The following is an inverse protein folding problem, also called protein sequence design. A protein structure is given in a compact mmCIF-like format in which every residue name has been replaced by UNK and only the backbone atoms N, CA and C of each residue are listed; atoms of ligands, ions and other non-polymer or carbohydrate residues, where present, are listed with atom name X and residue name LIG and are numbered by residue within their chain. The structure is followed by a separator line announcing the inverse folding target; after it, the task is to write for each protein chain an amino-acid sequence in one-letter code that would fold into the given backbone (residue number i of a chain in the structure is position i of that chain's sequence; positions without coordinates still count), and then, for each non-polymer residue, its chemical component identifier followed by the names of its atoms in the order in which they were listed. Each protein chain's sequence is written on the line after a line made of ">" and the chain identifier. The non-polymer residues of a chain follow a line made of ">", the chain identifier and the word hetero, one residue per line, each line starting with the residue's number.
data_IF_541718922334
#
_entry.id   IF_541718922334
#
_cell.length_a   1.000
_cell.length_b   1.000
_cell.length_c   1.000
_cell.angle_alpha   90.00
_cell.angle_beta   90.00
_cell.angle_gamma   90.00
#
_symmetry.space_group_name_H-M   'P 1'
#
loop_
_entity.id
_entity.type
_entity.pdbx_description
1 polymer ?
#
# COMPACT_ATOMS: atom_id res chain seq x y z
N UNK A 1 -20.13 -33.09 -36.04
CA UNK A 1 -18.79 -33.67 -36.59
C UNK A 1 -17.94 -33.57 -34.87
N UNK A 2 -18.03 -35.05 -34.59
CA UNK A 2 -17.00 -34.70 -33.30
C UNK A 2 -15.27 -34.41 -33.02
N UNK A 3 -14.54 -33.89 -32.78
CA UNK A 3 -13.47 -33.51 -32.54
C UNK A 3 -12.90 -34.81 -32.26
N UNK A 4 -11.47 -35.14 -32.99
CA UNK A 4 -10.54 -36.45 -32.45
C UNK A 4 -10.02 -36.04 -31.93
N UNK A 5 -9.83 -36.07 -30.28
CA UNK A 5 -8.74 -36.23 -29.56
C UNK A 5 -7.58 -36.88 -30.01
N UNK A 6 -6.65 -36.54 -30.96
CA UNK A 6 -5.24 -37.38 -30.41
C UNK A 6 -4.85 -37.11 -29.46
N UNK A 7 -5.05 -37.93 -28.61
CA UNK A 7 -3.76 -38.57 -27.62
C UNK A 7 -2.76 -39.10 -27.53
N UNK A 8 -1.89 -39.09 -27.11
CA UNK A 8 -0.11 -39.36 -27.39
C UNK A 8 -0.07 -40.93 -26.37
N UNK A 9 0.44 -41.82 -26.11
CA UNK A 9 0.43 -42.80 -25.23
C UNK A 9 1.23 -42.06 -23.65
N UNK A 10 0.88 -41.75 -22.82
CA UNK A 10 1.38 -41.99 -21.46
C UNK A 10 1.04 -40.54 -20.47
N UNK A 11 0.57 -39.61 -21.31
CA UNK A 11 -0.46 -38.62 -20.60
C UNK A 11 -1.71 -38.73 -20.16
N UNK A 12 -2.19 -38.91 -18.68
CA UNK A 12 -3.56 -39.00 -18.43
C UNK A 12 -4.19 -38.05 -19.33
N UNK A 13 -5.37 -38.43 -19.69
CA UNK A 13 -6.40 -37.61 -20.65
C UNK A 13 -7.07 -36.52 -19.64
N UNK A 14 -6.63 -35.66 -19.39
CA UNK A 14 -7.04 -34.59 -17.86
C UNK A 14 -8.32 -33.84 -19.30
N UNK A 15 -9.28 -34.17 -18.66
CA UNK A 15 -10.89 -33.31 -19.66
C UNK A 15 -10.91 -31.91 -19.07
N UNK A 16 -11.12 -31.30 -20.67
CA UNK A 16 -10.81 -29.85 -20.73
C UNK A 16 -11.37 -29.11 -19.12
N UNK A 17 -12.84 -30.02 -19.01
CA UNK A 17 -13.64 -29.18 -17.74
C UNK A 17 -12.39 -29.38 -16.57
N UNK A 18 -11.69 -29.92 -16.18
CA UNK A 18 -10.79 -30.46 -15.05
C UNK A 18 -10.05 -29.53 -15.02
N UNK A 19 -9.46 -29.16 -16.10
CA UNK A 19 -8.11 -27.89 -16.40
C UNK A 19 -8.59 -26.45 -15.76
N UNK A 20 -9.89 -26.15 -16.50
CA UNK A 20 -10.35 -24.87 -15.91
C UNK A 20 -10.81 -24.55 -14.36
N UNK A 21 -11.45 -25.35 -14.19
CA UNK A 21 -11.31 -25.78 -12.54
C UNK A 21 -10.42 -26.26 -11.46
N UNK A 22 -9.29 -26.55 -11.66
CA UNK A 22 -7.89 -26.74 -11.27
C UNK A 22 -7.16 -25.44 -11.25
N UNK A 23 -7.45 -24.20 -12.11
CA UNK A 23 -7.02 -23.23 -12.29
C UNK A 23 -7.76 -21.96 -11.54
N UNK A 24 -9.20 -22.17 -11.23
CA UNK A 24 -9.82 -21.53 -10.61
C UNK A 24 -9.48 -21.77 -9.14
N UNK A 25 -9.70 -23.37 -8.53
CA UNK A 25 -8.98 -23.63 -7.20
C UNK A 25 -7.60 -22.85 -6.89
N UNK A 26 -6.44 -23.11 -7.69
CA UNK A 26 -5.52 -22.49 -7.33
C UNK A 26 -4.89 -21.13 -7.04
N UNK A 27 -5.76 -20.79 -8.03
CA UNK A 27 -6.07 -19.18 -7.63
C UNK A 27 -6.79 -18.76 -6.64
N UNK A 28 -7.50 -19.55 -6.41
CA UNK A 28 -8.88 -19.11 -4.66
C UNK A 28 -7.57 -19.58 -3.51
N UNK A 29 -7.23 -20.40 -3.49
CA UNK A 29 -5.84 -21.15 -2.75
C UNK A 29 -5.00 -20.08 -2.19
N UNK A 30 -4.11 -19.42 -3.70
CA UNK A 30 -2.78 -18.80 -3.19
C UNK A 30 -3.14 -17.03 -2.94
N UNK A 31 -4.77 -16.28 -3.66
CA UNK A 31 -4.59 -15.05 -3.16
C UNK A 31 -4.77 -14.29 -2.20
N UNK A 32 -5.49 -15.18 -1.17
CA UNK A 32 -5.63 -14.55 0.09
C UNK A 32 -3.98 -15.14 1.00
N UNK A 33 -2.63 -15.37 0.45
CA UNK A 33 -1.82 -15.22 1.24
C UNK A 33 -0.90 -14.09 0.52
N UNK A 34 -1.10 -14.00 -0.44
CA UNK A 34 -0.81 -12.81 -1.53
C UNK A 34 -1.72 -11.35 -0.96
N UNK A 35 -2.98 -11.45 -0.75
CA UNK A 35 -3.29 -10.29 -0.13
C UNK A 35 -2.67 -10.48 1.19
N UNK A 36 -2.67 -11.04 2.06
CA UNK A 36 -1.82 -10.49 3.87
C UNK A 36 -0.37 -10.53 3.57
N UNK A 37 0.46 -10.86 2.59
CA UNK A 37 1.72 -10.32 2.75
C UNK A 37 1.68 -8.87 1.93
N UNK A 38 0.81 -8.37 1.04
CA UNK A 38 0.60 -6.95 0.09
C UNK A 38 -0.17 -5.77 1.65
N UNK A 39 -0.56 -6.68 2.42
CA UNK A 39 -1.48 -5.87 3.94
C UNK A 39 -0.04 -5.65 4.82
N UNK A 40 0.58 -6.36 4.84
CA UNK A 40 1.84 -6.16 5.70
C UNK A 40 2.27 -5.69 5.12
N UNK A 41 3.02 -5.28 4.16
CA UNK A 41 3.96 -4.37 3.04
C UNK A 41 3.01 -2.90 3.83
N UNK A 42 1.88 -2.69 3.10
CA UNK A 42 1.06 -1.67 3.66
C UNK A 42 1.36 -1.35 4.94
N UNK A 43 1.32 -2.24 5.70
CA UNK A 43 1.46 -1.58 7.20
C UNK A 43 2.58 -1.48 8.01
N UNK A 44 3.72 -1.70 7.44
CA UNK A 44 5.06 -1.83 7.44
C UNK A 44 5.30 -0.34 7.07
N UNK A 45 5.04 0.09 5.70
CA UNK A 45 5.20 1.19 4.59
C UNK A 45 4.18 2.30 6.10
N UNK A 46 3.22 2.62 6.25
CA UNK A 46 2.46 3.19 6.46
C UNK A 46 3.11 3.45 8.70
N UNK A 47 3.78 2.34 9.47
CA UNK A 47 4.67 2.36 10.21
C UNK A 47 5.96 3.21 10.25
N UNK A 48 6.54 3.06 9.06
CA UNK A 48 7.63 4.01 9.09
C UNK A 48 7.01 5.37 8.69
N UNK A 49 6.34 5.81 7.82
CA UNK A 49 5.08 6.77 7.54
C UNK A 49 5.14 7.89 9.00
N UNK A 50 4.67 6.93 9.98
CA UNK A 50 4.33 7.59 11.22
C UNK A 50 5.79 7.80 12.28
N UNK A 51 6.57 6.61 12.04
CA UNK A 51 7.59 7.38 12.61
C UNK A 51 8.50 8.57 12.04
N UNK A 52 8.59 8.28 10.79
CA UNK A 52 9.14 9.58 10.29
C UNK A 52 8.49 11.03 10.42
N UNK A 53 6.99 10.92 10.17
CA UNK A 53 6.26 12.30 10.86
C UNK A 53 6.30 12.18 11.96
N UNK A 54 6.69 11.51 13.19
CA UNK A 54 7.29 11.92 14.63
C UNK A 54 8.21 12.58 14.70
N UNK A 55 9.52 11.97 13.72
CA UNK A 55 10.64 12.62 14.42
C UNK A 55 10.65 13.94 13.37
N UNK A 56 9.89 14.16 12.46
CA UNK A 56 9.73 15.73 11.70
C UNK A 56 8.99 16.76 12.60
N UNK A 57 7.73 16.16 13.75
CA UNK A 57 7.15 17.08 14.23
C UNK A 57 7.84 17.02 15.85
N UNK A 58 9.11 16.83 16.02
CA UNK A 58 10.05 16.59 16.81
C UNK A 58 10.90 17.90 16.49
N UNK A 59 11.34 18.21 15.42
CA UNK A 59 12.53 19.10 15.23
C UNK A 59 11.24 20.85 14.84
N UNK A 60 10.04 20.28 14.35
CA UNK A 60 9.23 21.24 13.96
C UNK A 60 9.27 22.11 15.54
N UNK A 61 8.56 21.17 16.37
CA UNK A 61 8.37 21.32 17.94
C UNK A 61 9.71 22.26 18.61
N UNK A 62 10.70 22.04 18.32
CA UNK A 62 12.12 21.96 19.15
C UNK A 62 12.43 23.82 18.39
N UNK A 63 12.04 24.09 17.11
CA UNK A 63 12.69 25.41 16.56
C UNK A 63 11.41 25.87 16.62
N UNK A 64 10.19 25.57 16.59
CA UNK A 64 8.90 26.82 17.62
C UNK A 64 9.37 27.12 18.65
N UNK A 65 10.04 26.18 19.81
CA UNK A 65 10.75 26.87 21.04
C UNK A 65 11.89 27.54 20.97
N UNK A 66 12.69 27.49 19.62
CA UNK A 66 13.48 28.09 20.10
C UNK A 66 13.35 29.77 19.69
N UNK A 67 12.10 29.76 18.50
CA UNK A 67 11.53 31.28 17.45
C UNK A 67 10.94 31.62 19.40
N UNK A 68 10.40 31.34 19.60
CA UNK A 68 9.01 31.87 20.47
C UNK A 68 9.89 31.95 21.55
N UNK A 69 10.97 31.65 22.50
CA UNK A 69 12.03 32.12 23.14
C UNK A 69 13.05 33.34 23.01
N UNK A 70 13.17 33.36 21.51
CA UNK A 70 14.31 34.56 20.78
C UNK A 70 14.03 35.83 21.20
N UNK A 71 14.49 36.58 22.05
CA UNK A 71 14.66 37.54 22.55
C UNK A 71 15.44 38.66 22.06
N UNK A 72 15.22 40.45 21.51
CA UNK A 72 16.17 41.25 21.29
C UNK A 72 16.84 41.74 22.72
N UNK A 73 17.96 42.74 22.48
CA UNK A 73 18.76 43.77 23.57
C UNK A 73 18.03 44.06 24.25
N UNK A 74 16.45 44.13 23.92
CA UNK A 74 15.59 44.96 24.76
C UNK A 74 14.92 44.10 25.73
N UNK A 75 14.92 42.67 25.37
CA UNK A 75 14.09 41.82 26.30
C UNK A 75 12.83 40.81 25.66
N UNK A 76 12.72 41.92 24.23
CA UNK A 76 11.21 42.21 23.64
C UNK A 76 10.96 40.53 22.71
N UNK A 77 10.44 39.88 22.38
CA UNK A 77 10.55 38.67 21.68
C UNK A 77 10.62 39.02 20.19
N UNK A 78 11.60 38.54 19.56
CA UNK A 78 12.12 38.84 17.80
C UNK A 78 11.62 38.33 17.20
N UNK A 79 10.25 37.50 17.60
CA UNK A 79 9.14 37.22 16.25
C UNK A 79 7.83 37.82 16.79
N UNK A 80 7.26 39.02 17.04
CA UNK A 80 6.48 39.61 17.54
C UNK A 80 5.27 38.90 17.34
N UNK A 81 4.69 38.43 16.32
CA UNK A 81 3.51 38.17 16.04
C UNK A 81 3.47 36.67 15.43
N UNK A 82 2.47 35.84 14.93
CA UNK A 82 2.54 34.45 14.60
C UNK A 82 2.74 34.56 13.41
N UNK A 83 2.55 35.12 12.15
CA UNK A 83 2.95 35.40 10.60
C UNK A 83 4.46 35.26 10.79
N UNK A 84 5.40 36.19 11.37
CA UNK A 84 6.90 36.11 11.52
C UNK A 84 7.44 35.01 12.29
N UNK A 85 6.60 34.18 13.29
CA UNK A 85 7.30 33.18 13.63
C UNK A 85 6.71 32.21 12.52
N UNK A 86 5.72 31.71 11.68
CA UNK A 86 5.61 31.03 10.72
C UNK A 86 6.49 30.97 9.73
N UNK A 87 6.80 32.37 9.13
CA UNK A 87 7.67 32.64 8.46
C UNK A 87 9.07 32.29 8.25
N UNK A 88 9.89 32.50 9.89
CA UNK A 88 10.92 31.62 10.37
C UNK A 88 10.73 30.20 10.78
N UNK A 89 10.08 29.80 10.81
CA UNK A 89 9.79 28.48 11.43
C UNK A 89 9.67 27.50 9.85
N UNK A 90 9.34 28.08 8.83
CA UNK A 90 9.63 27.65 7.42
C UNK A 90 10.92 27.86 6.76
N UNK A 91 11.50 28.93 6.76
CA UNK A 91 13.02 29.36 6.72
C UNK A 91 14.31 28.62 7.32
N UNK A 92 13.78 28.26 8.52
CA UNK A 92 14.61 27.22 9.45
C UNK A 92 14.35 25.65 9.02
N UNK A 93 13.40 25.07 8.89
CA UNK A 93 13.11 23.99 8.37
C UNK A 93 13.43 23.42 6.90
N UNK A 94 13.60 24.77 6.12
CA UNK A 94 13.90 24.51 4.60
C UNK A 94 15.32 24.38 4.43
N UNK A 95 16.44 25.11 5.77
CA UNK A 95 17.49 24.99 5.88
C UNK A 95 18.11 24.03 6.77
N UNK A 96 17.22 23.05 6.81
CA UNK A 96 17.45 22.09 8.66
C UNK A 96 17.96 20.97 7.33
N UNK A 97 18.99 20.52 7.48
CA UNK A 97 19.43 18.97 6.46
C UNK A 97 18.56 17.64 7.00
N UNK A 98 18.13 17.68 7.92
CA UNK A 98 17.82 16.56 8.47
C UNK A 98 16.25 16.30 8.75
N UNK A 99 15.64 17.50 8.77
CA UNK A 99 14.26 17.57 8.22
C UNK A 99 13.88 17.76 6.58
N UNK A 100 14.81 18.16 5.87
CA UNK A 100 15.00 17.42 4.50
C UNK A 100 14.83 16.30 4.37
N UNK A 101 15.81 15.85 4.80
CA UNK A 101 16.49 14.04 4.19
C UNK A 101 14.60 13.72 4.64
N UNK A 102 14.37 13.42 6.14
CA UNK A 102 12.95 13.32 6.51
C UNK A 102 12.28 13.11 5.92
N UNK A 103 11.78 14.74 5.22
CA UNK A 103 10.61 14.73 4.06
C UNK A 103 10.83 13.84 2.57
N UNK A 104 12.41 13.61 2.46
CA UNK A 104 12.34 12.81 1.23
C UNK A 104 12.03 11.57 1.65
N UNK A 105 12.72 11.22 2.64
CA UNK A 105 12.00 9.65 3.23
C UNK A 105 10.67 9.56 3.27
N UNK A 106 9.61 10.75 3.94
CA UNK A 106 8.76 10.30 4.31
C UNK A 106 7.55 10.30 2.92
N UNK A 107 8.18 11.33 1.58
CA UNK A 107 7.92 11.40 0.26
C UNK A 107 7.56 9.59 -0.04
N UNK A 108 9.22 9.00 0.30
CA UNK A 108 9.28 7.51 -0.73
C UNK A 108 8.46 6.38 -0.25
N UNK A 109 8.28 7.34 1.49
CA UNK A 109 7.18 5.78 2.42
C UNK A 109 5.89 5.57 1.79
N UNK A 110 5.43 7.43 1.76
CA UNK A 110 4.12 7.34 1.08
C UNK A 110 3.67 7.01 0.02
N UNK A 111 4.97 6.90 -1.20
CA UNK A 111 4.90 6.48 -2.70
C UNK A 111 4.71 4.90 -2.25
N UNK A 112 5.56 4.29 -1.61
CA UNK A 112 5.72 3.31 -1.54
C UNK A 112 4.15 2.10 -0.52
N UNK A 113 3.49 3.09 0.40
CA UNK A 113 2.13 2.88 0.64
C UNK A 113 1.08 2.85 0.02
N UNK A 114 1.14 3.84 -0.90
CA UNK A 114 0.32 3.93 -2.24
C UNK A 114 -0.26 2.86 -2.97
N UNK A 115 1.09 2.57 -3.26
CA UNK A 115 1.77 1.26 -4.02
C UNK A 115 1.36 0.10 -3.68
N UNK A 116 1.31 0.14 -2.40
CA UNK A 116 1.02 -0.98 -1.75
C UNK A 116 -0.59 -1.42 -1.12
N UNK A 117 -1.31 -0.11 -0.92
CA UNK A 117 -2.38 -0.56 -0.89
C UNK A 117 -3.36 0.08 -2.20
N UNK A 118 -2.62 -0.05 -3.07
CA UNK A 118 -3.39 -0.38 -4.65
C UNK A 118 -2.99 -1.45 -4.94
N UNK A 119 -2.11 -2.29 -4.83
CA UNK A 119 -2.09 -3.69 -4.83
C UNK A 119 -2.69 -4.56 -4.13
N UNK A 120 -2.72 -4.00 -2.58
CA UNK A 120 -3.84 -5.17 -2.28
C UNK A 120 -5.50 -5.15 -2.61
N UNK A 121 -6.47 -4.06 -3.00
CA UNK A 121 -7.65 -3.75 -3.55
C UNK A 121 -7.32 -4.10 -5.00
N UNK A 122 -6.66 -4.36 -5.86
CA UNK A 122 -6.56 -4.95 -7.05
C UNK A 122 -6.43 -6.72 -6.75
N UNK A 123 -5.85 -7.31 -5.52
CA UNK A 123 -5.40 -9.00 -4.95
C UNK A 123 -6.93 -9.12 -4.96
N UNK A 124 -7.68 -8.26 -3.74
CA UNK A 124 -9.02 -8.42 -3.28
C UNK A 124 -10.04 -8.49 -4.56
N UNK A 125 -9.71 -7.87 -5.63
CA UNK A 125 -10.98 -7.67 -6.55
C UNK A 125 -10.77 -8.74 -7.89
N UNK A 126 -9.03 -9.29 -8.13
CA UNK A 126 -9.05 -10.28 -8.37
C UNK A 126 -9.95 -11.57 -7.81
N UNK A 127 -9.60 -11.60 -6.35
CA UNK A 127 -9.95 -12.46 -5.60
C UNK A 127 -11.67 -12.69 -5.74
N UNK A 128 -11.98 -11.64 -5.64
CA UNK A 128 -14.03 -11.59 -6.19
C UNK A 128 -14.00 -11.94 -7.27
N UNK A 129 -13.42 -11.79 -8.55
CA UNK A 129 -13.65 -11.73 -9.21
C UNK A 129 -13.59 -13.48 -9.81
N UNK A 130 -12.81 -14.09 -9.10
CA UNK A 130 -12.30 -15.60 -9.19
C UNK A 130 -13.22 -16.30 -8.47
N UNK A 131 -13.78 -15.64 -7.23
CA UNK A 131 -15.33 -16.86 -6.75
C UNK A 131 -16.67 -16.09 -7.57
N UNK A 132 -16.62 -15.32 -8.26
CA UNK A 132 -17.52 -15.43 -8.82
C UNK A 132 -17.89 -16.32 -10.07
N UNK A 133 -16.95 -16.46 -10.61
CA UNK A 133 -16.00 -17.55 -11.50
C UNK A 133 -16.78 -18.56 -11.49
N UNK A 134 -16.36 -18.87 -10.03
CA UNK A 134 -16.27 -20.47 -9.43
C UNK A 134 -17.66 -20.65 -8.99
N UNK A 135 -18.07 -19.59 -8.75
CA UNK A 135 -19.76 -19.62 -8.57
C UNK A 135 -20.69 -20.30 -9.74
N UNK A 136 -20.29 -19.45 -10.45
CA UNK A 136 -21.13 -20.19 -12.44
C UNK A 136 -20.77 -21.00 -12.65
N UNK A 137 -19.29 -21.45 -12.49
CA UNK A 137 -18.98 -22.64 -13.05
C UNK A 137 -19.69 -23.61 -12.00
N UNK A 138 -20.07 -23.87 -10.83
CA UNK A 138 -20.47 -24.83 -10.33
C UNK A 138 -22.44 -24.84 -10.87
N UNK A 139 -22.54 -23.51 -10.75
CA UNK A 139 -23.96 -23.52 -11.46
C UNK A 139 -24.25 -24.33 -13.18
N UNK A 140 -22.99 -23.79 -13.62
CA UNK A 140 -23.39 -24.99 -14.59
C UNK A 140 -23.28 -26.22 -14.88
N UNK A 141 -22.40 -26.48 -13.92
CA UNK A 141 -22.38 -28.03 -13.75
C UNK A 141 -23.37 -28.64 -13.11
N UNK A 142 -23.97 -27.96 -12.21
CA UNK A 142 -25.13 -28.37 -11.48
C UNK A 142 -26.72 -28.36 -12.44
N UNK A 143 -26.31 -27.29 -13.49
CA UNK A 143 -27.79 -27.06 -14.66
C UNK A 143 -27.49 -28.43 -15.24
N UNK A 144 -26.33 -28.90 -15.80
CA UNK A 144 -26.00 -29.87 -16.80
C UNK A 144 -26.58 -31.51 -16.63
N UNK A 145 -26.55 -31.45 -14.84
CA UNK A 145 -26.66 -32.65 -14.39
C UNK A 145 -28.39 -33.32 -13.93
N UNK A 146 -29.17 -32.19 -14.78
CA UNK A 146 -30.84 -32.11 -14.16
C UNK A 146 -31.40 -31.97 -15.66
#
# INVERSE_FOLDING_TARGET
>A
MPAQVILLPGQPAVRPENRETERIKEKLLSLPAEIAEAKKMAREQKTAADEIRGQMQNIEAEILYQINTATNNAGKPLFGNETMRNAELKRRLAQNPEYQELKAALQAVEAGLFEAEALVNQLIDEFRAWKAVAELTAAELAAFKN
#
